data_IF_328163928021
#
_entry.id   IF_328163928021
#
_cell.length_a   1.000
_cell.length_b   1.000
_cell.length_c   1.000
_cell.angle_alpha   90.00
_cell.angle_beta   90.00
_cell.angle_gamma   90.00
#
_symmetry.space_group_name_H-M   'P 1'
#
loop_
_entity.id
_entity.type
_entity.pdbx_description
1 polymer ?
#
# COMPACT_ATOMS: atom_id res chain seq x y z
N UNK A 1 -3.25 -17.36 4.64
CA UNK A 1 -1.72 -16.60 4.36
C UNK A 1 -2.32 -15.73 3.09
N UNK A 2 -1.48 -14.46 3.64
CA UNK A 2 -2.37 -13.54 2.76
C UNK A 2 -0.37 -12.42 1.95
N UNK A 3 -0.81 -11.91 1.17
CA UNK A 3 0.72 -11.19 0.30
C UNK A 3 0.31 -9.58 0.22
N UNK A 4 0.90 -9.11 1.20
CA UNK A 4 1.22 -7.57 1.25
C UNK A 4 2.31 -6.63 0.26
N UNK A 5 1.55 -6.16 -1.05
CA UNK A 5 2.49 -5.98 -1.72
C UNK A 5 2.14 -4.40 -2.34
N UNK A 6 3.25 -3.66 -2.45
CA UNK A 6 3.00 -2.11 -3.31
C UNK A 6 4.10 -1.97 -3.81
N UNK A 7 3.68 -0.47 -3.89
CA UNK A 7 5.25 0.28 -5.69
C UNK A 7 6.47 0.62 -4.96
N UNK A 8 6.89 0.22 -4.10
CA UNK A 8 8.10 0.03 -2.85
C UNK A 8 8.34 2.32 -3.04
N UNK A 9 8.51 2.34 -1.97
CA UNK A 9 8.62 3.84 -1.46
C UNK A 9 10.24 4.25 -0.71
N UNK A 10 10.90 3.62 0.07
CA UNK A 10 11.48 4.27 1.10
C UNK A 10 13.68 3.69 0.30
N UNK A 11 13.32 5.00 -0.26
CA UNK A 11 14.88 5.40 -1.21
C UNK A 11 15.70 4.89 -0.83
N UNK A 12 16.36 4.68 0.55
CA UNK A 12 17.31 3.79 1.30
C UNK A 12 17.45 2.62 0.60
N UNK A 13 16.14 1.69 0.66
CA UNK A 13 15.80 0.32 0.02
C UNK A 13 16.50 0.39 -1.09
N UNK A 14 16.21 0.97 -2.33
CA UNK A 14 16.46 1.24 -3.60
C UNK A 14 18.42 1.81 -3.69
N UNK A 15 18.72 2.57 -2.73
CA UNK A 15 20.43 2.62 -2.91
C UNK A 15 20.67 1.10 -2.64
N UNK A 16 20.69 0.81 -1.41
CA UNK A 16 21.47 -0.70 -0.84
C UNK A 16 21.13 -1.95 -1.62
N UNK A 17 20.13 -1.85 -2.22
CA UNK A 17 19.44 -2.56 -3.27
C UNK A 17 20.55 -2.77 -4.45
N UNK A 18 20.83 -1.70 -4.63
CA UNK A 18 21.46 -1.48 -6.00
C UNK A 18 19.94 -1.30 -7.19
N UNK A 19 18.82 -1.15 -6.93
CA UNK A 19 17.98 -0.73 -7.68
C UNK A 19 17.69 0.84 -7.74
N UNK A 20 17.02 1.16 -9.14
CA UNK A 20 17.06 2.52 -9.87
C UNK A 20 15.59 2.75 -8.98
N UNK A 21 15.46 3.96 -8.17
CA UNK A 21 14.72 4.77 -7.85
C UNK A 21 14.15 5.45 -8.60
N UNK A 22 12.94 5.10 -9.46
CA UNK A 22 11.77 5.23 -10.15
C UNK A 22 11.45 6.44 -9.63
N UNK A 23 10.91 7.48 -10.56
CA UNK A 23 9.48 8.58 -9.82
C UNK A 23 8.44 7.68 -9.57
N UNK A 24 7.66 8.12 -8.63
CA UNK A 24 6.51 7.48 -8.15
C UNK A 24 5.49 6.90 -8.67
N UNK A 25 5.44 7.50 -9.93
CA UNK A 25 4.56 7.15 -10.90
C UNK A 25 4.95 6.01 -12.01
N UNK A 26 6.19 6.01 -12.51
CA UNK A 26 6.75 4.51 -13.15
C UNK A 26 6.55 3.62 -12.24
N UNK A 27 6.86 3.78 -10.75
CA UNK A 27 6.83 2.50 -9.90
C UNK A 27 5.65 2.20 -9.37
N UNK A 28 4.80 2.86 -9.63
CA UNK A 28 3.33 2.45 -9.76
C UNK A 28 2.95 1.52 -10.79
N UNK A 29 2.88 2.17 -12.10
CA UNK A 29 3.21 1.52 -13.31
C UNK A 29 3.39 0.36 -13.39
N UNK A 30 4.71 0.09 -12.69
CA UNK A 30 5.43 -1.23 -12.71
C UNK A 30 4.78 -2.35 -11.83
N UNK A 31 4.54 -1.70 -10.68
CA UNK A 31 3.51 -2.35 -9.61
C UNK A 31 2.10 -2.76 -10.47
N UNK A 32 1.31 -1.93 -10.99
CA UNK A 32 0.04 -2.60 -11.70
C UNK A 32 0.68 -4.26 -12.63
N UNK A 33 1.47 -4.01 -13.16
CA UNK A 33 1.42 -5.09 -14.43
C UNK A 33 2.50 -5.88 -13.66
N UNK A 34 3.01 -5.83 -12.33
CA UNK A 34 3.39 -6.76 -11.74
C UNK A 34 2.86 -7.59 -11.09
N UNK A 35 1.41 -6.94 -10.31
CA UNK A 35 0.43 -7.55 -9.70
C UNK A 35 -0.44 -8.82 -10.48
N UNK A 36 -0.31 -7.89 -11.38
CA UNK A 36 -1.57 -9.19 -12.91
C UNK A 36 -0.67 -9.92 -13.30
N UNK A 37 0.67 -10.04 -13.74
CA UNK A 37 1.43 -10.68 -13.69
C UNK A 37 1.23 -12.03 -12.71
N UNK A 38 1.32 -11.71 -11.58
CA UNK A 38 1.39 -12.21 -10.16
C UNK A 38 -0.03 -13.03 -10.20
N UNK A 39 -1.10 -12.41 -10.21
CA UNK A 39 -2.52 -12.86 -10.01
C UNK A 39 -2.37 -14.00 -11.35
N UNK A 40 -1.89 -13.83 -12.50
CA UNK A 40 -2.09 -14.54 -13.67
C UNK A 40 -1.25 -15.79 -13.16
N UNK A 41 0.00 -15.86 -12.72
CA UNK A 41 0.69 -16.77 -12.51
C UNK A 41 0.42 -17.39 -11.84
N UNK A 42 -0.31 -17.19 -10.21
CA UNK A 42 -1.34 -17.96 -9.09
C UNK A 42 -2.31 -19.01 -9.24
N UNK A 43 -2.47 -18.57 -10.78
CA UNK A 43 -3.98 -19.77 -11.28
C UNK A 43 -3.37 -20.76 -12.09
N UNK A 44 -2.52 -20.81 -12.02
CA UNK A 44 -1.41 -21.97 -12.65
C UNK A 44 -1.94 -22.09 -14.76
N UNK A 45 -2.82 -21.35 -15.16
CA UNK A 45 -3.03 -21.08 -16.52
C UNK A 45 -1.80 -20.96 -17.37
N UNK A 46 -1.22 -21.74 -18.55
CA UNK A 46 -0.34 -20.67 -18.99
C UNK A 46 -0.66 -19.45 -19.60
N UNK A 47 -0.10 -18.52 -19.48
CA UNK A 47 -0.43 -17.01 -19.98
C UNK A 47 0.90 -16.11 -20.52
N UNK A 48 0.97 -15.37 -21.51
CA UNK A 48 2.11 -14.46 -21.73
C UNK A 48 1.19 -13.08 -21.52
N UNK A 49 1.90 -12.10 -21.28
CA UNK A 49 1.71 -10.84 -20.84
C UNK A 49 2.52 -9.83 -21.45
N UNK A 50 2.04 -8.49 -22.07
CA UNK A 50 3.01 -7.79 -23.05
C UNK A 50 2.74 -6.63 -22.59
N UNK A 51 3.43 -5.65 -21.04
CA UNK A 51 3.11 -4.22 -20.64
C UNK A 51 4.00 -3.10 -21.05
N UNK A 52 4.43 -2.26 -20.77
CA UNK A 52 5.09 -1.30 -21.15
C UNK A 52 6.63 -1.41 -20.44
N UNK A 53 6.10 -1.96 -18.70
CA UNK A 53 7.42 -2.14 -18.09
C UNK A 53 7.86 -4.36 -18.22
N UNK A 54 7.02 -4.99 -18.69
CA UNK A 54 7.40 -6.35 -18.17
C UNK A 54 6.45 -7.29 -19.76
N UNK A 55 7.21 -7.93 -19.70
CA UNK A 55 6.91 -8.98 -21.05
C UNK A 55 6.79 -10.47 -20.63
N UNK A 56 6.20 -11.56 -20.72
CA UNK A 56 5.99 -12.41 -20.23
C UNK A 56 6.03 -13.67 -21.51
N UNK A 57 6.27 -14.42 -21.85
CA UNK A 57 6.01 -15.70 -22.83
C UNK A 57 5.90 -16.85 -22.67
N UNK A 58 4.78 -17.46 -22.59
CA UNK A 58 4.24 -18.69 -22.76
C UNK A 58 4.76 -19.56 -21.49
N UNK A 59 4.63 -18.52 -20.50
CA UNK A 59 4.61 -18.96 -18.89
C UNK A 59 3.43 -19.85 -18.07
N UNK A 60 4.02 -20.85 -17.74
CA UNK A 60 3.45 -21.78 -16.31
C UNK A 60 3.94 -21.66 -14.92
N UNK A 61 3.09 -21.27 -13.93
CA UNK A 61 4.00 -21.11 -12.95
C UNK A 61 3.18 -22.03 -12.19
N UNK A 62 4.85 -22.95 -11.65
CA UNK A 62 4.55 -23.80 -10.44
C UNK A 62 5.83 -23.51 -9.16
N UNK A 63 5.79 -24.03 -8.18
CA UNK A 63 4.42 -24.59 -7.72
C UNK A 63 3.06 -23.67 -7.31
N UNK A 64 2.12 -24.31 -7.17
CA UNK A 64 0.62 -23.48 -7.43
C UNK A 64 0.33 -23.00 -5.47
N UNK A 65 -0.29 -22.13 -4.94
CA UNK A 65 -0.51 -21.65 -3.71
C UNK A 65 -1.45 -22.86 -3.54
N UNK A 66 -2.15 -22.83 -2.43
CA UNK A 66 -3.15 -23.67 -1.82
C UNK A 66 -4.31 -23.14 -1.44
N UNK A 67 -4.31 -21.94 -1.40
CA UNK A 67 -5.16 -21.03 -1.79
C UNK A 67 -5.36 -20.46 -2.82
N UNK A 68 -6.85 -20.57 -3.23
CA UNK A 68 -7.26 -20.47 -4.97
C UNK A 68 -8.40 -19.16 -4.98
N UNK A 69 -8.24 -18.57 -6.48
CA UNK A 69 -7.00 -18.71 -7.31
C UNK A 69 -6.11 -17.90 -6.66
N UNK A 70 -6.00 -16.82 -5.06
CA UNK A 70 -4.50 -16.60 -5.23
C UNK A 70 -5.06 -16.36 -3.41
N UNK A 71 -3.98 -16.10 -2.93
CA UNK A 71 -4.12 -15.98 -1.69
C UNK A 71 -4.54 -14.19 -1.50
N UNK A 72 -5.14 -14.11 -0.78
CA UNK A 72 -5.76 -12.89 -0.44
C UNK A 72 -4.72 -11.54 -0.93
N UNK A 73 -4.92 -10.38 -1.62
CA UNK A 73 -3.82 -9.40 -1.51
C UNK A 73 -4.13 -8.25 -0.76
N UNK A 74 -2.90 -8.03 0.06
CA UNK A 74 -3.32 -6.53 0.77
C UNK A 74 -2.44 -5.14 -0.28
N UNK A 75 -2.83 -4.33 -0.34
CA UNK A 75 -2.41 -3.46 -1.05
C UNK A 75 -2.34 -2.05 -0.43
N UNK A 76 -1.14 -1.60 0.07
CA UNK A 76 -1.10 -0.55 1.28
C UNK A 76 -0.74 0.74 0.21
N UNK A 77 -1.08 2.08 0.96
CA UNK A 77 -0.65 3.37 0.32
C UNK A 77 -1.40 4.63 0.87
N UNK A 78 -0.61 5.47 0.70
CA UNK A 78 -1.57 6.70 1.10
C UNK A 78 -2.01 7.88 0.12
N UNK A 79 -1.43 7.42 -0.99
CA UNK A 79 -1.61 8.93 -2.27
C UNK A 79 -3.03 8.22 -2.24
N UNK A 80 -3.78 9.19 -3.28
CA UNK A 80 -4.95 9.03 -4.04
C UNK A 80 -5.27 8.27 -5.09
N UNK A 81 -4.07 8.05 -5.64
CA UNK A 81 -4.02 7.38 -6.96
C UNK A 81 -3.49 5.82 -6.54
N UNK A 82 -2.88 5.23 -5.42
CA UNK A 82 -2.34 3.69 -5.20
C UNK A 82 -3.91 3.34 -3.94
N UNK A 83 -4.38 4.25 -3.43
CA UNK A 83 -5.58 4.16 -2.99
C UNK A 83 -6.71 3.58 -3.20
N UNK A 84 -7.32 4.60 -4.81
CA UNK A 84 -8.22 4.34 -5.77
C UNK A 84 -7.95 2.77 -6.19
N UNK A 85 -6.63 2.46 -6.38
CA UNK A 85 -6.01 0.93 -7.28
C UNK A 85 -6.32 0.06 -6.31
N UNK A 86 -5.78 0.14 -5.14
CA UNK A 86 -6.03 -0.81 -3.75
C UNK A 86 -7.94 -0.92 -3.56
N UNK A 87 -8.67 -0.04 -3.54
CA UNK A 87 -10.29 -0.20 -3.58
C UNK A 87 -10.56 -1.00 -5.06
N UNK A 88 -9.89 -1.09 -6.16
CA UNK A 88 -10.05 -1.84 -6.85
C UNK A 88 -9.62 -3.38 -7.33
N UNK A 89 -9.17 -3.71 -6.79
CA UNK A 89 -7.54 -4.64 -7.10
C UNK A 89 -7.14 -5.55 -5.84
N UNK A 90 -7.44 -5.08 -4.63
CA UNK A 90 -7.21 -5.88 -3.39
C UNK A 90 -8.72 -6.63 -2.99
N UNK A 91 -8.04 -7.67 -2.09
CA UNK A 91 -8.86 -7.92 -0.76
C UNK A 91 -9.33 -7.59 0.49
N UNK A 92 -7.65 -6.60 0.80
CA UNK A 92 -7.26 -5.80 2.15
C UNK A 92 -6.84 -4.48 1.28
N UNK A 93 -7.23 -3.30 2.05
CA UNK A 93 -6.99 -1.96 1.59
C UNK A 93 -6.06 -1.91 2.87
N UNK A 94 -4.42 -1.24 2.91
CA UNK A 94 -3.93 -0.71 3.85
C UNK A 94 -3.86 0.58 3.91
N UNK A 95 -4.48 1.95 4.72
CA UNK A 95 -4.36 2.93 4.82
C UNK A 95 -3.09 2.94 5.48
N UNK A 96 -2.35 3.65 4.96
CA UNK A 96 -1.16 4.82 5.14
C UNK A 96 -1.06 5.98 4.74
N UNK A 97 0.06 6.51 5.55
CA UNK A 97 0.52 8.47 5.29
C UNK A 97 0.82 8.13 3.64
N UNK A 98 0.69 9.31 3.04
CA UNK A 98 1.52 9.49 1.38
C UNK A 98 3.35 9.06 2.23
N UNK A 99 3.86 8.15 1.22
CA UNK A 99 5.42 8.41 1.46
C UNK A 99 5.96 8.72 0.31
N UNK A 100 5.61 9.32 -0.45
CA UNK A 100 5.61 10.01 -2.04
C UNK A 100 7.51 10.70 -1.95
N UNK A 101 8.14 11.19 -0.98
CA UNK A 101 9.30 11.88 -0.44
C UNK A 101 10.01 10.76 -0.53
N UNK A 102 10.10 9.22 -0.13
CA UNK A 102 10.89 8.02 0.07
C UNK A 102 11.27 8.00 0.96
N UNK A 103 10.92 9.01 2.26
CA UNK A 103 10.84 8.95 3.55
C UNK A 103 10.42 9.73 4.38
N UNK A 104 10.34 9.70 5.48
CA UNK A 104 9.31 9.94 6.60
C UNK A 104 9.68 11.05 7.36
N UNK A 105 8.52 12.15 6.88
CA UNK A 105 9.25 13.94 7.18
C UNK A 105 7.39 13.87 7.88
N UNK A 106 8.09 15.45 8.70
CA UNK A 106 6.88 16.14 9.13
C UNK A 106 5.49 15.87 8.04
N UNK A 107 5.52 16.39 6.83
CA UNK A 107 4.29 15.94 6.04
C UNK A 107 3.36 14.61 6.07
N UNK A 108 4.81 13.15 6.43
CA UNK A 108 4.01 12.00 6.60
C UNK A 108 3.53 12.09 7.86
N UNK A 109 4.39 12.58 8.93
CA UNK A 109 3.39 12.37 10.04
C UNK A 109 2.52 13.25 10.59
N UNK A 110 1.68 14.24 9.55
CA UNK A 110 0.73 15.41 9.45
C UNK A 110 -0.62 14.17 8.70
N UNK A 111 0.10 13.43 8.07
CA UNK A 111 -1.47 12.31 7.44
C UNK A 111 -1.43 11.45 8.27
N UNK A 112 -0.60 11.19 9.49
CA UNK A 112 -1.52 9.85 10.14
C UNK A 112 -2.52 10.95 11.46
N UNK A 113 -3.36 12.06 11.34
CA UNK A 113 -4.53 12.54 12.13
C UNK A 113 -5.51 12.10 11.72
N UNK A 114 -6.49 12.01 12.26
CA UNK A 114 -7.69 11.36 12.28
C UNK A 114 -8.30 11.53 11.08
N UNK A 115 -8.65 13.17 11.10
CA UNK A 115 -9.35 13.83 9.96
C UNK A 115 -8.76 13.00 8.35
N UNK A 116 -7.48 13.02 8.39
CA UNK A 116 -6.67 12.75 7.22
C UNK A 116 -6.71 10.55 6.68
N UNK A 117 -7.01 10.06 7.93
CA UNK A 117 -7.06 8.78 7.88
C UNK A 117 -8.43 8.54 7.29
N UNK A 118 -9.62 9.28 8.05
CA UNK A 118 -10.72 8.95 7.48
C UNK A 118 -11.37 9.57 6.04
N UNK A 119 -10.35 11.11 5.95
CA UNK A 119 -10.88 11.01 4.33
C UNK A 119 -9.90 10.17 3.24
N UNK A 120 -9.08 9.43 4.19
CA UNK A 120 -8.42 8.08 2.66
C UNK A 120 -9.38 7.30 3.20
N UNK A 121 -10.08 7.19 4.26
CA UNK A 121 -10.90 5.96 4.58
C UNK A 121 -12.15 5.87 3.34
N UNK A 122 -12.73 7.04 3.14
CA UNK A 122 -13.62 7.71 2.36
C UNK A 122 -13.78 7.74 1.35
N UNK A 123 -12.41 8.06 0.41
CA UNK A 123 -11.58 7.68 -0.84
C UNK A 123 -12.10 6.59 -1.36
N UNK A 124 -11.46 5.17 -0.30
CA UNK A 124 -11.76 4.28 -0.30
C UNK A 124 -13.08 3.42 -0.68
N UNK A 125 -13.70 3.60 0.16
CA UNK A 125 -15.52 3.63 0.20
C UNK A 125 -15.64 3.66 -0.93
N UNK A 126 -15.61 5.38 -1.42
CA UNK A 126 -16.19 5.71 -2.25
C UNK A 126 -15.66 5.20 -4.03
N UNK A 127 -14.42 4.96 -3.57
CA UNK A 127 -13.69 3.86 -5.17
C UNK A 127 -14.50 2.35 -5.34
N UNK A 128 -14.44 1.98 -4.58
CA UNK A 128 -15.04 0.69 -4.21
C UNK A 128 -16.50 0.31 -4.45
N UNK A 129 -17.29 1.55 -4.06
CA UNK A 129 -18.82 1.39 -4.47
C UNK A 129 -19.14 -0.30 -3.76
N UNK A 130 -20.00 -1.19 -5.10
CA UNK A 130 -20.59 -2.04 -3.98
C UNK A 130 -19.03 -3.15 -3.77
N UNK A 131 -18.14 -3.07 -3.98
CA UNK A 131 -16.77 -4.25 -3.66
C UNK A 131 -16.63 -3.89 -2.55
N UNK A 132 -16.71 -2.42 -1.58
CA UNK A 132 -16.62 -2.41 -0.16
C UNK A 132 -16.72 -3.70 0.78
N UNK A 133 -17.72 -4.22 0.23
CA UNK A 133 -18.65 -5.66 1.02
C UNK A 133 -17.72 -6.69 1.01
N UNK A 134 -16.61 -6.78 0.47
CA UNK A 134 -15.81 -7.44 -0.02
C UNK A 134 -14.10 -6.87 0.21
N UNK A 135 -14.05 -6.27 1.00
CA UNK A 135 -12.46 -5.38 1.05
C UNK A 135 -12.52 -4.90 2.70
N UNK A 136 -11.45 -6.16 3.25
CA UNK A 136 -11.17 -5.70 4.44
C UNK A 136 -10.35 -4.22 4.90
N UNK A 137 -10.23 -3.73 5.75
CA UNK A 137 -10.02 -2.20 5.60
C UNK A 137 -8.42 -2.53 6.64
N UNK A 138 -7.59 -1.84 6.58
CA UNK A 138 -6.18 -2.37 7.26
C UNK A 138 -5.45 -1.37 7.68
N UNK A 139 -5.17 -0.75 8.95
CA UNK A 139 -4.68 0.12 8.92
C UNK A 139 -3.22 -0.26 10.23
N UNK A 140 -2.37 0.36 9.72
CA UNK A 140 -1.02 -0.22 10.58
C UNK A 140 -0.61 1.04 12.01
N UNK A 141 -0.86 -0.15 13.37
CA UNK A 141 -0.68 1.58 13.61
C UNK A 141 1.21 1.31 14.43
N UNK A 142 2.02 2.24 14.45
CA UNK A 142 3.18 2.47 14.58
C UNK A 142 3.69 3.06 15.85
N UNK A 143 2.77 3.94 16.44
CA UNK A 143 3.37 4.14 17.98
C UNK A 143 1.71 3.62 18.74
N UNK A 144 2.06 3.34 19.90
CA UNK A 144 1.33 3.48 20.97
C UNK A 144 1.97 4.19 21.94
N UNK A 145 1.20 5.01 22.55
CA UNK A 145 1.84 5.93 23.75
C UNK A 145 0.38 5.88 25.21
N UNK A 146 1.24 5.06 25.82
CA UNK A 146 -0.17 5.04 27.24
C UNK A 146 0.42 6.33 28.34
N UNK A 147 -0.26 6.73 28.67
CA UNK A 147 -0.17 8.18 29.75
C UNK A 147 -1.80 8.47 30.37
N UNK A 148 -1.29 8.75 31.58
CA UNK A 148 -2.53 9.00 32.53
C UNK A 148 -3.71 10.38 32.10
N UNK A 149 -3.23 10.48 31.01
CA UNK A 149 -4.13 11.75 30.31
C UNK A 149 -3.87 11.77 28.85
N UNK A 150 -5.27 11.87 28.05
CA UNK A 150 -4.90 12.30 26.72
C UNK A 150 -4.10 13.40 25.85
N UNK A 151 -3.97 14.34 27.22
CA UNK A 151 -3.55 15.89 26.69
C UNK A 151 -1.77 15.44 26.80
N UNK A 152 -1.56 14.79 27.87
CA UNK A 152 0.15 14.63 28.06
C UNK A 152 0.09 13.36 26.44
N UNK A 153 -0.43 12.96 26.32
CA UNK A 153 -0.35 11.65 25.31
C UNK A 153 -0.10 12.79 23.97
N UNK A 154 -1.01 13.63 23.86
CA UNK A 154 -1.03 14.38 22.13
C UNK A 154 0.09 15.50 22.30
N UNK A 155 0.43 16.47 23.84
CA UNK A 155 1.84 17.19 23.86
C UNK A 155 2.98 15.80 23.66
N UNK A 156 3.29 15.09 24.38
CA UNK A 156 4.24 13.79 24.30
C UNK A 156 4.80 13.68 22.92
N UNK A 157 4.09 13.02 21.86
CA UNK A 157 3.85 12.87 20.64
C UNK A 157 4.00 13.63 19.86
N UNK A 158 3.17 15.06 19.99
CA UNK A 158 3.62 15.77 18.99
C UNK A 158 4.82 16.85 19.20
N UNK A 159 5.53 17.11 20.66
CA UNK A 159 7.13 17.31 20.82
C UNK A 159 8.12 16.49 20.12
N UNK A 160 8.13 14.76 19.93
CA UNK A 160 8.42 13.77 19.68
C UNK A 160 8.76 13.91 18.18
N UNK A 161 7.55 14.61 17.28
CA UNK A 161 7.73 14.75 15.89
C UNK A 161 7.79 15.85 15.37
N UNK A 162 7.91 16.83 16.06
CA UNK A 162 8.12 18.25 16.15
C UNK A 162 6.85 19.32 14.83
N UNK A 163 5.58 18.67 15.33
CA UNK A 163 4.78 19.00 14.96
C UNK A 163 3.67 19.50 16.10
N UNK A 164 2.87 20.34 15.38
CA UNK A 164 1.52 21.31 16.52
C UNK A 164 0.89 19.56 17.10
N UNK A 165 0.11 19.99 18.80
CA UNK A 165 -0.45 19.13 19.02
C UNK A 165 -2.16 19.43 18.01
N UNK A 166 -2.55 17.94 18.15
CA UNK A 166 -3.87 18.18 17.05
C UNK A 166 -4.62 16.94 18.04
#
# INVERSE_FOLDING_TARGET
MEIGIGAGWMATDYVQSGIVYDKPGVRIDRFLEGLEIIKRAMTGEKFSFSGRHYTITDYTATPLPVQRPCPPILIGGGGPRVLKLAAQLADIVGINPSLKDGVVNADTISEMSADSVTSKVELVKQTAGSRMSNIELNIRTFLVNIRDSADEAINGTANMFKVAPE
#
